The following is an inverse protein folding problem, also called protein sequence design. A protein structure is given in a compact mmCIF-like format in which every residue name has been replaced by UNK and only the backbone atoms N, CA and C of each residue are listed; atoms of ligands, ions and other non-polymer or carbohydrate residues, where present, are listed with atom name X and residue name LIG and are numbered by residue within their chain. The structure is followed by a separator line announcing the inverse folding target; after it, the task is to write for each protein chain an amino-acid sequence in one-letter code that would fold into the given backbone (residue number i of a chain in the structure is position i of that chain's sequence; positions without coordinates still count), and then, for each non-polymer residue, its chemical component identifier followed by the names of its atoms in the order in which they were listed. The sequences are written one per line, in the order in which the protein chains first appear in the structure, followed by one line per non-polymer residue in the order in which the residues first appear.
data_IF_160199929643
#
_entry.id   IF_160199929643
#
_cell.length_a   1.000
_cell.length_b   1.000
_cell.length_c   1.000
_cell.angle_alpha   90.00
_cell.angle_beta   90.00
_cell.angle_gamma   90.00
#
_symmetry.space_group_name_H-M   'P 1'
#
loop_
_entity.id
_entity.type
_entity.pdbx_description
1 polymer ?
#
# COMPACT_ATOMS: atom_id res chain seq x y z
N UNK A 1 3.02 9.73 -27.22
CA UNK A 1 2.35 9.32 -26.31
C UNK A 1 3.43 8.15 -26.08
N UNK A 2 3.87 7.82 -24.22
CA UNK A 2 4.58 6.86 -23.78
C UNK A 2 3.70 5.65 -23.19
N UNK A 3 3.55 4.91 -23.70
CA UNK A 3 2.94 3.38 -22.65
C UNK A 3 3.73 2.00 -22.46
N UNK A 4 3.88 2.13 -21.27
CA UNK A 4 4.71 0.82 -20.88
C UNK A 4 3.23 -0.31 -20.22
N UNK A 5 3.78 -1.90 -20.73
CA UNK A 5 3.25 -2.26 -20.84
C UNK A 5 3.96 -3.52 -19.32
N UNK A 6 3.67 -3.62 -18.14
CA UNK A 6 4.05 -4.10 -17.26
C UNK A 6 3.05 -5.63 -16.87
N UNK A 7 3.71 -6.44 -17.32
CA UNK A 7 3.44 -8.45 -17.01
C UNK A 7 3.38 -8.57 -15.70
N UNK A 8 2.70 -9.13 -15.30
CA UNK A 8 2.40 -9.17 -13.37
C UNK A 8 2.69 -10.90 -13.59
N UNK A 9 4.10 -10.73 -12.99
CA UNK A 9 4.79 -12.14 -13.39
C UNK A 9 3.99 -13.55 -11.96
N UNK A 10 3.07 -14.95 -12.65
CA UNK A 10 2.93 -15.72 -11.95
C UNK A 10 3.98 -15.98 -11.08
N UNK A 11 4.13 -16.17 -9.51
CA UNK A 11 4.98 -16.80 -8.89
C UNK A 11 3.97 -18.18 -8.55
N UNK A 12 4.84 -19.60 -9.16
CA UNK A 12 4.22 -20.85 -8.92
C UNK A 12 4.40 -21.24 -7.86
N UNK A 13 4.28 -20.75 -6.50
CA UNK A 13 4.91 -21.57 -5.39
C UNK A 13 3.07 -21.32 -4.72
N UNK A 14 2.37 -20.65 -4.89
CA UNK A 14 0.94 -20.86 -4.00
C UNK A 14 -0.32 -22.36 -4.76
N UNK A 15 0.11 -23.49 -4.56
CA UNK A 15 -0.59 -24.38 -4.65
C UNK A 15 -1.82 -23.59 -3.38
N UNK A 16 -3.64 -23.02 -4.30
CA UNK A 16 -4.53 -22.98 -3.04
C UNK A 16 -4.41 -24.08 -2.98
N UNK A 17 -4.81 -24.18 -1.57
CA UNK A 17 -5.34 -25.81 -0.72
C UNK A 17 -6.68 -25.53 -1.08
N UNK A 18 -7.37 -26.36 -1.56
CA UNK A 18 -9.05 -26.80 -1.47
C UNK A 18 -9.81 -26.37 -0.43
N UNK A 19 -10.53 -25.57 -0.96
CA UNK A 19 -11.70 -24.72 0.30
C UNK A 19 -11.18 -23.06 0.12
N UNK A 20 -12.21 -22.75 -1.57
CA UNK A 20 -13.07 -21.11 -1.37
C UNK A 20 -13.66 -21.15 0.16
N UNK A 21 -12.70 -20.69 0.93
CA UNK A 21 -13.53 -19.60 1.69
C UNK A 21 -14.11 -18.25 1.15
N UNK A 22 -15.66 -18.11 1.03
CA UNK A 22 -16.17 -17.23 0.52
C UNK A 22 -15.97 -15.91 1.61
N UNK A 23 -14.93 -14.70 1.15
CA UNK A 23 -14.62 -13.98 1.25
C UNK A 23 -12.71 -13.83 1.16
N UNK A 24 -12.82 -12.64 0.27
CA UNK A 24 -11.94 -12.41 -0.20
C UNK A 24 -11.03 -13.11 -1.21
N UNK A 25 -10.29 -13.20 -2.43
CA UNK A 25 -9.04 -13.04 -2.72
C UNK A 25 -8.52 -11.37 -3.08
N UNK A 26 -7.69 -11.34 -2.25
CA UNK A 26 -6.46 -10.52 -2.71
C UNK A 26 -5.52 -10.94 -3.95
N UNK A 27 -5.75 -11.18 -4.26
CA UNK A 27 -4.91 -11.74 -5.71
C UNK A 27 -4.04 -11.17 -5.95
N UNK A 28 -2.41 -11.32 -6.17
CA UNK A 28 -1.55 -10.58 -6.51
C UNK A 28 -1.72 -9.61 -7.58
N UNK A 29 -2.58 -9.43 -8.22
CA UNK A 29 -2.99 -8.68 -9.27
C UNK A 29 -3.30 -7.35 -8.23
N UNK A 30 -4.04 -7.40 -7.62
CA UNK A 30 -4.49 -6.10 -6.64
C UNK A 30 -2.92 -5.37 -6.13
N UNK A 31 -2.12 -6.03 -5.58
CA UNK A 31 -1.06 -5.57 -5.33
C UNK A 31 -0.26 -3.94 -5.88
N UNK A 32 -0.71 -4.10 -6.67
CA UNK A 32 -0.54 -3.01 -7.43
C UNK A 32 -1.49 -1.89 -8.15
N UNK A 33 -2.76 -2.64 -7.11
CA UNK A 33 -4.03 -1.71 -7.02
C UNK A 33 -4.60 -1.20 -5.76
N UNK A 34 -2.99 -1.15 -4.09
CA UNK A 34 -3.20 -0.73 -3.44
C UNK A 34 -3.25 0.54 -3.02
N UNK A 35 -4.46 1.48 -2.78
CA UNK A 35 -4.33 2.46 -2.41
C UNK A 35 -3.54 3.52 -1.02
N UNK A 36 -3.09 4.62 -1.36
CA UNK A 36 -2.33 5.29 -0.57
C UNK A 36 -2.65 6.55 -0.50
N UNK A 37 -3.42 7.54 0.22
CA UNK A 37 -3.46 8.54 0.39
C UNK A 37 -4.11 9.54 -1.07
N UNK A 38 -5.41 8.63 -1.62
CA UNK A 38 -5.42 8.63 -3.47
C UNK A 38 -4.13 8.35 -4.24
N UNK A 39 -3.40 7.97 -4.34
CA UNK A 39 -2.84 6.97 -5.05
C UNK A 39 -2.71 5.64 -4.85
N UNK A 40 -2.11 5.39 -6.63
CA UNK A 40 -1.73 3.52 -6.75
C UNK A 40 -0.23 3.70 -6.76
N UNK A 41 0.27 2.51 -6.59
CA UNK A 41 1.80 2.35 -6.40
C UNK A 41 2.04 0.76 -7.05
N UNK A 42 2.76 0.85 -8.28
CA UNK A 42 2.81 -0.74 -8.65
C UNK A 42 4.07 -0.61 -8.54
N UNK A 43 4.50 -2.09 -8.57
CA UNK A 43 5.79 -2.80 -8.93
C UNK A 43 5.37 -3.37 -10.01
N UNK A 44 6.80 -3.04 -11.03
CA UNK A 44 6.86 -4.52 -11.75
C UNK A 44 8.27 -4.53 -12.15
N UNK A 45 9.28 -6.09 -12.64
CA UNK A 45 10.48 -5.88 -12.76
C UNK A 45 10.34 -6.47 -14.18
N UNK A 46 11.64 -6.61 -14.67
CA UNK A 46 11.59 -6.98 -16.33
C UNK A 46 12.07 -8.30 -16.08
N UNK A 47 12.28 -9.01 -15.36
CA UNK A 47 13.02 -10.01 -14.86
C UNK A 47 14.32 -10.64 -16.31
N UNK A 48 14.61 -9.65 -17.12
CA UNK A 48 16.29 -9.86 -17.81
C UNK A 48 17.11 -9.33 -16.89
N UNK A 49 18.40 -10.06 -17.21
CA UNK A 49 19.41 -9.33 -16.96
C UNK A 49 20.02 -8.03 -17.71
N UNK A 50 20.56 -7.64 -17.15
CA UNK A 50 20.98 -6.09 -17.67
C UNK A 50 22.32 -5.81 -17.82
N UNK A 51 23.00 -4.93 -18.64
CA UNK A 51 24.67 -4.58 -18.15
C UNK A 51 24.69 -3.39 -17.57
N UNK A 52 24.94 -3.05 -16.52
CA UNK A 52 25.51 -2.31 -15.69
C UNK A 52 26.05 -1.44 -15.95
N UNK A 53 26.89 -1.33 -17.37
CA UNK A 53 27.86 -0.18 -18.13
C UNK A 53 26.56 0.53 -19.14
N UNK A 54 25.69 -0.11 -19.52
CA UNK A 54 24.16 0.69 -19.90
C UNK A 54 23.30 1.17 -19.33
N UNK A 55 23.45 0.50 -17.87
CA UNK A 55 22.57 1.66 -16.64
C UNK A 55 23.44 3.04 -16.27
N UNK A 56 24.27 3.24 -16.40
CA UNK A 56 25.23 3.90 -15.50
C UNK A 56 24.91 5.43 -16.57
N UNK A 57 24.94 4.75 -17.84
CA UNK A 57 24.90 6.18 -18.98
C UNK A 57 23.70 6.33 -19.19
N UNK A 58 22.50 6.55 -18.49
CA UNK A 58 20.76 6.48 -18.68
C UNK A 58 20.50 7.70 -18.38
N UNK A 59 20.14 8.83 -18.53
CA UNK A 59 20.03 10.24 -18.28
C UNK A 59 19.01 9.96 -17.19
N UNK A 60 19.31 11.41 -15.93
CA UNK A 60 18.07 11.42 -14.51
C UNK A 60 16.89 11.59 -15.26
N UNK A 61 16.52 12.14 -16.37
CA UNK A 61 14.84 11.84 -17.13
C UNK A 61 14.50 10.74 -17.00
N UNK A 62 15.15 9.96 -18.02
CA UNK A 62 14.69 8.34 -18.28
C UNK A 62 14.92 7.66 -16.55
N UNK A 63 15.24 8.07 -15.84
CA UNK A 63 15.01 7.80 -14.28
C UNK A 63 13.55 7.86 -13.73
N UNK A 64 13.09 9.24 -14.53
CA UNK A 64 11.72 9.51 -13.69
C UNK A 64 10.86 10.23 -15.22
N UNK A 65 10.27 8.79 -15.33
CA UNK A 65 9.29 9.45 -16.10
C UNK A 65 8.06 9.38 -16.45
N UNK A 66 7.37 10.91 -16.71
CA UNK A 66 6.02 11.13 -16.33
C UNK A 66 4.89 11.49 -17.51
N UNK A 67 3.55 11.21 -17.53
CA UNK A 67 2.48 11.22 -17.82
C UNK A 67 2.46 9.42 -18.86
N UNK A 68 3.07 8.26 -18.49
CA UNK A 68 3.24 7.31 -18.86
C UNK A 68 1.71 6.40 -18.88
N UNK A 69 1.24 6.11 -19.81
CA UNK A 69 0.20 5.12 -19.66
C UNK A 69 0.54 3.42 -19.30
N UNK A 70 0.73 3.16 -18.24
CA UNK A 70 0.73 1.86 -17.63
C UNK A 70 -0.47 1.58 -17.88
N UNK A 71 0.20 -0.16 -19.07
CA UNK A 71 -0.89 -1.25 -19.02
C UNK A 71 -0.07 -2.46 -18.13
N UNK A 72 -1.15 -2.86 -17.10
CA UNK A 72 -0.87 -4.08 -16.61
C UNK A 72 -1.29 -5.32 -17.44
N UNK A 73 -0.61 -6.38 -17.07
CA UNK A 73 -0.87 -7.53 -18.33
C UNK A 73 -0.82 -8.63 -17.36
N UNK A 74 -1.73 -9.82 -17.61
CA UNK A 74 -1.84 -11.03 -16.82
C UNK A 74 -2.33 -12.38 -17.84
N UNK A 75 -1.05 -13.23 -18.07
CA UNK A 75 -1.73 -14.02 -19.03
C UNK A 75 -1.86 -13.21 -20.53
N UNK A 76 -1.29 -12.51 -21.15
CA UNK A 76 -2.30 -11.89 -22.23
C UNK A 76 -3.21 -11.57 -22.55
N UNK A 77 -3.96 -11.23 -21.11
CA UNK A 77 -4.59 -10.01 -20.79
C UNK A 77 -4.48 -8.77 -20.43
N UNK A 78 -5.09 -7.83 -20.49
CA UNK A 78 -5.00 -6.58 -19.98
C UNK A 78 -5.95 -6.24 -18.32
N UNK A 79 -5.59 -6.52 -17.26
CA UNK A 79 -6.11 -6.23 -16.07
C UNK A 79 -6.23 -5.10 -15.40
N UNK A 80 -5.75 -4.13 -16.55
CA UNK A 80 -5.71 -2.94 -15.39
C UNK A 80 -5.16 -1.83 -16.45
N UNK A 81 -5.01 -0.38 -15.65
CA UNK A 81 -4.03 0.20 -15.98
C UNK A 81 -3.97 1.89 -15.33
N UNK A 82 -3.06 2.39 -15.37
CA UNK A 82 -2.69 3.98 -14.85
C UNK A 82 -2.25 5.21 -16.11
N UNK A 83 -3.93 5.63 -15.77
CA UNK A 83 -3.37 6.68 -16.81
C UNK A 83 -2.78 7.66 -16.19
N UNK A 84 -2.03 8.46 -16.84
CA UNK A 84 -0.97 9.69 -16.59
C UNK A 84 0.26 9.11 -15.08
N UNK A 85 0.73 8.07 -15.19
CA UNK A 85 1.63 7.70 -14.21
C UNK A 85 2.91 8.23 -14.25
N UNK A 86 3.22 8.25 -12.92
CA UNK A 86 5.19 8.33 -13.03
C UNK A 86 5.59 7.27 -12.96
N UNK A 87 7.35 7.11 -13.39
CA UNK A 87 7.78 5.85 -13.34
C UNK A 87 9.15 5.98 -13.40
N UNK A 88 9.20 5.45 -12.19
CA UNK A 88 10.56 5.72 -11.61
C UNK A 88 11.46 4.23 -12.18
N UNK A 89 13.03 4.50 -12.49
CA UNK A 89 13.44 3.18 -13.23
C UNK A 89 14.50 3.24 -12.36
N UNK A 90 15.10 1.61 -11.71
CA UNK A 90 15.97 1.34 -10.88
C UNK A 90 16.56 0.23 -11.13
N UNK A 91 17.83 0.10 -10.82
CA UNK A 91 18.39 -1.13 -11.08
C UNK A 91 18.47 -1.94 -9.58
N UNK A 92 18.32 -3.16 -9.83
CA UNK A 92 18.14 -4.15 -8.70
C UNK A 92 18.94 -5.20 -8.40
N UNK A 93 19.89 -5.43 -7.81
CA UNK A 93 20.77 -6.63 -7.70
C UNK A 93 19.94 -8.01 -6.68
N UNK A 94 20.38 -9.15 -7.57
CA UNK A 94 19.81 -10.01 -7.14
C UNK A 94 21.03 -11.29 -7.15
N UNK A 95 21.11 -11.68 -5.75
CA UNK A 95 22.16 -12.36 -5.63
C UNK A 95 21.50 -14.20 -5.73
N UNK A 96 22.25 -14.76 -6.37
CA UNK A 96 21.80 -16.41 -7.05
C UNK A 96 23.40 -16.86 -6.46
N UNK A 97 23.16 -17.84 -5.68
CA UNK A 97 23.82 -18.87 -5.21
C UNK A 97 25.72 -18.32 -5.03
N UNK A 98 25.98 -17.89 -6.35
CA UNK A 98 27.73 -17.36 -6.13
C UNK A 98 27.98 -16.16 -7.63
N UNK A 99 26.76 -15.39 -7.81
CA UNK A 99 26.79 -14.59 -8.96
C UNK A 99 25.93 -13.33 -8.35
N UNK A 100 25.86 -12.04 -9.29
CA UNK A 100 25.32 -10.93 -9.16
C UNK A 100 24.47 -11.04 -10.50
N UNK A 101 23.17 -10.77 -9.98
CA UNK A 101 22.48 -10.31 -11.31
C UNK A 101 21.92 -9.39 -11.00
N UNK A 102 21.95 -8.40 -12.01
CA UNK A 102 21.29 -7.28 -12.37
C UNK A 102 19.87 -6.91 -13.32
N UNK A 103 18.95 -6.75 -12.49
CA UNK A 103 18.04 -6.30 -13.27
C UNK A 103 16.85 -5.07 -13.43
N UNK A 104 16.10 -5.04 -14.40
CA UNK A 104 15.72 -3.39 -14.32
C UNK A 104 13.73 -3.78 -13.88
N UNK A 105 13.86 -2.51 -12.36
CA UNK A 105 12.81 -2.27 -12.17
C UNK A 105 12.18 -1.21 -12.07
N UNK A 106 10.67 -0.90 -11.73
CA UNK A 106 9.89 0.08 -12.27
C UNK A 106 9.34 -0.07 -10.83
N UNK A 107 9.25 1.48 -9.62
CA UNK A 107 8.20 1.79 -9.31
C UNK A 107 7.33 2.53 -9.88
N UNK A 108 6.27 2.58 -9.87
CA UNK A 108 5.02 3.34 -11.03
C UNK A 108 4.23 4.25 -9.80
N UNK A 109 3.99 4.97 -9.66
CA UNK A 109 2.51 5.76 -8.74
C UNK A 109 1.68 6.69 -9.84
N UNK A 110 0.75 6.62 -9.79
CA UNK A 110 -0.53 7.68 -10.48
C UNK A 110 -1.64 7.55 -9.05
N UNK A 111 -2.52 8.58 -9.60
CA UNK A 111 -3.63 9.03 -9.33
C UNK A 111 -4.74 8.09 -9.08
N UNK A 112 -5.37 7.72 -7.48
CA UNK A 112 -6.10 6.53 -7.72
C UNK A 112 -7.62 6.94 -8.69
N UNK A 113 -7.99 7.91 -9.03
CA UNK A 113 -8.61 8.10 -9.76
C UNK A 113 -8.48 8.00 -11.28
N UNK A 114 -7.09 7.89 -11.54
CA UNK A 114 -6.77 7.55 -13.16
C UNK A 114 -6.32 6.09 -13.36
N UNK A 115 -6.89 5.45 -12.65
CA UNK A 115 -6.28 3.81 -12.29
C UNK A 115 -7.49 3.30 -12.51
N UNK A 116 -7.77 1.75 -13.03
CA UNK A 116 -8.40 1.26 -13.23
C UNK A 116 -7.90 -0.50 -13.32
N UNK A 117 -8.42 -1.00 -12.04
CA UNK A 117 -8.59 -2.49 -12.03
C UNK A 117 -9.50 -3.12 -12.89
N UNK A 118 -9.52 -4.18 -14.06
CA UNK A 118 -11.05 -4.57 -14.34
C UNK A 118 -11.15 -5.77 -13.67
N UNK A 119 -12.86 -6.20 -13.75
CA UNK A 119 -13.46 -7.01 -13.50
C UNK A 119 -12.81 -8.40 -14.45
N UNK A 120 -12.92 -9.24 -14.01
CA UNK A 120 -12.13 -10.93 -14.18
C UNK A 120 -12.76 -10.83 -16.09
N UNK A 121 -13.93 -10.57 -15.69
CA UNK A 121 -15.47 -10.84 -16.99
C UNK A 121 -14.73 -10.08 -18.19
N UNK A 122 -14.65 -8.97 -17.71
CA UNK A 122 -14.19 -7.52 -18.64
C UNK A 122 -12.53 -7.58 -19.41
N UNK A 123 -11.99 -8.49 -19.01
CA UNK A 123 -10.59 -8.65 -19.39
C UNK A 123 -9.96 -9.25 -20.77
N UNK A 124 -9.88 -8.45 -21.26
CA UNK A 124 -9.55 -8.94 -23.10
C UNK A 124 -7.88 -8.83 -23.13
N UNK A 125 -8.40 -9.92 -24.25
CA UNK A 125 -7.00 -10.24 -24.45
C UNK A 125 -6.68 -9.31 -26.18
N UNK A 126 -5.25 -9.39 -26.18
CA UNK A 126 -4.57 -8.38 -27.44
C UNK A 126 -3.42 -9.56 -28.06
N UNK A 127 -2.79 -10.25 -29.11
CA UNK A 127 -2.40 -10.93 -29.64
C UNK A 127 -1.11 -10.50 -29.93
N UNK A 128 -1.33 -9.10 -29.51
CA UNK A 128 0.28 -8.25 -29.59
C UNK A 128 0.59 -8.17 -28.37
N UNK A 129 0.31 -8.59 -27.15
CA UNK A 129 0.55 -8.54 -26.06
C UNK A 129 1.02 -10.18 -25.68
N UNK A 130 2.90 -10.10 -25.93
CA UNK A 130 3.30 -11.21 -25.42
C UNK A 130 3.12 -11.12 -23.71
N UNK A 131 3.58 -12.34 -23.62
CA UNK A 131 3.77 -13.13 -22.03
C UNK A 131 5.57 -12.81 -21.85
N UNK A 132 6.18 -12.60 -22.62
CA UNK A 132 7.42 -11.84 -22.76
C UNK A 132 7.51 -10.85 -22.15
N UNK A 133 8.03 -10.41 -21.08
CA UNK A 133 8.46 -9.00 -20.54
C UNK A 133 8.30 -7.84 -20.75
N UNK A 134 8.58 -7.04 -19.89
CA UNK A 134 8.19 -5.46 -19.67
C UNK A 134 8.61 -4.57 -20.80
N UNK A 135 7.57 -3.70 -21.70
CA UNK A 135 7.95 -3.12 -23.02
C UNK A 135 7.38 -1.76 -22.71
N UNK A 136 8.05 -0.76 -22.75
CA UNK A 136 8.20 0.87 -23.12
C UNK A 136 8.29 1.33 -24.66
N UNK A 137 6.79 1.76 -24.79
CA UNK A 137 7.45 2.22 -26.11
C UNK A 137 6.36 3.48 -26.22
N UNK A 138 7.49 4.56 -27.16
CA UNK A 138 6.87 6.03 -27.37
C UNK A 138 6.84 5.78 -28.85
N UNK A 139 5.19 6.41 -28.65
CA UNK A 139 4.24 6.02 -29.83
C UNK A 139 4.85 7.03 -30.84
N UNK A 140 5.26 8.14 -30.51
CA UNK A 140 5.52 9.36 -31.41
C UNK A 140 6.58 8.82 -32.46
N UNK A 141 7.83 8.26 -31.55
CA UNK A 141 8.95 7.42 -32.25
C UNK A 141 8.71 5.95 -33.25
N UNK A 142 7.92 5.44 -32.62
CA UNK A 142 7.29 4.43 -33.73
C UNK A 142 5.51 4.02 -34.09
N UNK A 143 5.29 4.90 -34.79
CA UNK A 143 3.96 5.05 -34.87
C UNK A 143 3.14 3.92 -35.88
N UNK A 144 4.15 3.03 -36.68
CA UNK A 144 3.71 1.28 -36.73
C UNK A 144 3.69 0.61 -36.03
N UNK A 145 3.49 0.34 -34.78
CA UNK A 145 3.56 -0.48 -33.95
C UNK A 145 1.51 -0.91 -34.22
N UNK A 146 1.77 -1.93 -34.93
CA UNK A 146 0.23 -3.18 -35.47
C UNK A 146 -0.80 -2.99 -33.55
N UNK A 147 -1.70 -3.10 -34.23
CA UNK A 147 -2.88 -3.60 -32.65
C UNK A 147 -2.70 -2.45 -31.59
N UNK A 148 -2.09 -1.18 -31.27
CA UNK A 148 -2.01 -0.32 -30.27
C UNK A 148 -2.97 0.52 -30.17
N UNK A 149 -3.49 0.66 -31.72
CA UNK A 149 -4.90 1.67 -31.57
C UNK A 149 -5.94 1.34 -30.89
N UNK A 150 -5.94 -0.47 -30.97
CA UNK A 150 -7.31 -1.15 -30.45
C UNK A 150 -6.89 -0.93 -28.99
N UNK A 151 -5.94 -1.49 -28.72
CA UNK A 151 -5.39 -1.66 -27.10
C UNK A 151 -6.24 0.22 -26.56
N UNK A 152 -5.76 1.14 -26.95
CA UNK A 152 -5.60 2.50 -26.85
C UNK A 152 -7.28 2.89 -26.87
N UNK A 153 -8.04 2.60 -27.71
CA UNK A 153 -9.91 2.58 -28.28
C UNK A 153 -10.52 2.09 -27.10
N UNK A 154 -9.59 0.77 -26.91
CA UNK A 154 -10.32 0.09 -25.85
C UNK A 154 -10.41 1.09 -23.93
N UNK A 155 -9.24 1.63 -23.88
CA UNK A 155 -8.67 2.08 -22.71
C UNK A 155 -9.59 3.52 -22.26
N UNK A 156 -10.20 4.38 -23.44
CA UNK A 156 -10.08 5.78 -23.86
C UNK A 156 -11.60 5.28 -23.74
N UNK A 157 -12.24 4.00 -24.38
CA UNK A 157 -13.76 4.26 -24.26
C UNK A 157 -14.22 3.52 -23.30
N UNK A 158 -13.62 2.42 -22.02
CA UNK A 158 -13.95 1.66 -21.28
C UNK A 158 -15.00 2.72 -20.00
N UNK A 159 -16.07 2.16 -20.69
CA UNK A 159 -16.97 2.84 -19.77
C UNK A 159 -17.26 2.07 -17.79
N UNK A 160 -17.46 0.79 -18.03
CA UNK A 160 -17.84 -0.23 -17.13
C UNK A 160 -17.16 0.03 -15.64
N UNK A 161 -17.88 -0.47 -14.73
CA UNK A 161 -18.01 -0.41 -12.90
C UNK A 161 -16.20 -1.04 -12.62
N UNK A 162 -15.01 0.06 -12.36
CA UNK A 162 -14.13 -0.58 -12.35
C UNK A 162 -14.16 -1.87 -10.86
N UNK A 163 -13.28 -2.50 -10.46
CA UNK A 163 -12.87 -2.88 -8.99
C UNK A 163 -12.58 -2.69 -8.32
N UNK A 164 -11.35 -1.69 -8.52
CA UNK A 164 -11.43 -0.49 -7.16
C UNK A 164 -12.13 0.68 -6.85
N UNK A 165 -12.82 0.30 -5.95
CA UNK A 165 -13.65 1.57 -5.17
C UNK A 165 -12.44 2.71 -4.93
N UNK A 166 -12.65 3.94 -5.40
CA UNK A 166 -11.59 5.06 -4.90
C UNK A 166 -12.66 5.63 -3.81
N UNK A 167 -12.63 5.94 -2.52
CA UNK A 167 -12.59 6.81 -1.97
C UNK A 167 -12.90 8.46 -2.10
N UNK A 168 -13.87 8.73 -2.16
CA UNK A 168 -14.00 10.19 -1.80
C UNK A 168 -14.18 10.65 -0.94
N UNK A 169 -14.07 11.99 -1.04
CA UNK A 169 -14.36 13.10 -0.02
C UNK A 169 -15.50 12.92 1.32
N UNK A 170 -16.36 12.63 0.19
CA UNK A 170 -18.09 12.40 0.98
C UNK A 170 -17.67 11.19 1.51
N UNK A 171 -17.46 9.99 1.11
CA UNK A 171 -16.80 8.72 2.08
C UNK A 171 -16.65 8.99 3.19
N UNK A 172 -15.81 9.74 3.10
CA UNK A 172 -14.44 10.08 4.34
C UNK A 172 -15.12 11.00 5.29
N UNK A 173 -16.42 11.63 5.26
CA UNK A 173 -16.95 12.90 5.36
C UNK A 173 -18.13 12.31 6.42
N UNK A 174 -18.68 11.43 5.87
CA UNK A 174 -19.96 10.58 6.45
C UNK A 174 -19.81 10.64 7.92
N UNK A 175 -21.10 10.97 8.53
CA UNK A 175 -20.95 10.61 9.96
C UNK A 175 -22.30 9.68 10.26
N UNK A 176 -22.52 9.04 10.87
CA UNK A 176 -23.86 7.75 10.97
C UNK A 176 -25.34 8.80 11.55
N UNK A 177 -26.22 8.60 11.01
CA UNK A 177 -27.73 9.16 11.50
C UNK A 177 -28.60 8.55 12.55
N UNK A 178 -27.84 7.30 12.94
CA UNK A 178 -28.07 7.38 14.30
C UNK A 178 -28.13 7.53 15.27
N UNK A 179 -28.89 8.33 16.14
CA UNK A 179 -29.57 8.45 17.24
C UNK A 179 -28.70 7.63 18.74
N UNK A 180 -27.81 7.79 19.22
CA UNK A 180 -27.19 7.45 20.53
C UNK A 180 -27.32 8.13 21.79
N UNK A 181 -27.43 7.68 23.19
CA UNK A 181 -27.53 9.10 23.79
C UNK A 181 -26.36 9.54 24.36
N UNK A 182 -25.42 9.12 24.28
CA UNK A 182 -24.39 9.55 24.83
C UNK A 182 -23.16 9.57 23.92
N UNK A 183 -21.74 10.41 24.32
CA UNK A 183 -20.47 10.51 23.48
C UNK A 183 -20.30 8.94 23.33
N UNK A 184 -20.02 8.65 24.88
CA UNK A 184 -19.63 7.29 25.16
C UNK A 184 -19.88 5.92 24.05
N UNK A 185 -21.04 6.26 24.26
CA UNK A 185 -22.04 5.17 23.34
C UNK A 185 -21.61 5.28 21.80
N UNK A 186 -21.74 6.37 21.22
CA UNK A 186 -20.56 6.58 19.70
C UNK A 186 -19.88 6.06 19.56
N UNK A 187 -18.68 6.38 21.28
CA UNK A 187 -17.14 5.89 20.73
C UNK A 187 -17.35 4.02 20.75
N UNK A 188 -18.46 3.81 21.40
CA UNK A 188 -18.34 2.07 21.67
C UNK A 188 -18.58 1.16 20.43
N UNK A 189 -19.59 2.03 19.79
CA UNK A 189 -20.12 1.48 17.98
C UNK A 189 -19.26 1.27 17.50
N UNK A 190 -18.29 2.80 17.50
CA UNK A 190 -17.10 2.83 16.58
C UNK A 190 -15.98 1.96 16.52
N UNK A 191 -15.78 1.85 17.95
CA UNK A 191 -15.13 0.64 18.59
C UNK A 191 -15.04 -0.92 18.02
N UNK A 192 -16.75 -1.05 18.21
CA UNK A 192 -17.35 -2.46 17.91
C UNK A 192 -17.21 -2.66 16.36
N UNK A 193 -17.46 -1.32 15.48
CA UNK A 193 -17.41 -1.77 13.85
C UNK A 193 -15.53 -2.25 13.34
N UNK A 194 -14.98 -1.36 14.18
CA UNK A 194 -13.63 -1.34 13.93
C UNK A 194 -13.64 -2.57 14.23
N UNK A 195 -13.85 -3.43 15.30
CA UNK A 195 -13.59 -4.59 15.50
C UNK A 195 -14.17 -6.01 14.50
N UNK A 196 -15.04 -5.82 13.97
CA UNK A 196 -15.47 -6.14 12.86
C UNK A 196 -15.43 -6.04 11.78
N UNK A 197 -14.03 -4.91 11.47
CA UNK A 197 -13.74 -4.80 9.97
C UNK A 197 -14.47 -3.78 9.01
N UNK A 198 -15.33 -3.26 9.78
CA UNK A 198 -16.09 -2.50 8.90
C UNK A 198 -15.90 -1.22 9.21
N UNK A 199 -14.74 -0.48 8.46
CA UNK A 199 -14.06 0.42 8.57
C UNK A 199 -14.60 1.55 8.51
N UNK A 200 -15.76 1.95 7.23
CA UNK A 200 -16.87 2.61 6.87
C UNK A 200 -17.69 3.44 7.81
N UNK A 201 -17.96 2.52 8.65
CA UNK A 201 -18.88 2.08 9.60
C UNK A 201 -18.79 2.83 10.77
N UNK A 202 -17.53 2.16 11.30
CA UNK A 202 -16.50 2.54 12.10
C UNK A 202 -16.09 4.22 12.21
N UNK A 203 -15.87 4.93 10.72
CA UNK A 203 -15.42 6.00 10.63
C UNK A 203 -16.57 6.86 10.66
N UNK A 204 -17.77 6.29 9.86
CA UNK A 204 -18.70 7.69 10.70
C UNK A 204 -19.29 7.47 12.04
N UNK A 205 -18.90 6.63 12.66
CA UNK A 205 -19.19 6.93 14.34
C UNK A 205 -18.69 7.78 14.84
N UNK A 206 -16.99 7.58 14.38
CA UNK A 206 -15.76 8.53 15.24
C UNK A 206 -15.93 10.32 14.96
N UNK A 207 -16.94 10.14 13.42
CA UNK A 207 -17.03 11.26 12.76
C UNK A 207 -17.95 11.78 13.26
N UNK A 208 -19.21 11.21 13.92
CA UNK A 208 -19.69 11.90 14.70
C UNK A 208 -20.26 12.42 16.45
N UNK A 209 -18.81 11.90 16.54
CA UNK A 209 -17.83 12.04 17.91
C UNK A 209 -17.28 13.43 17.63
N UNK A 210 -16.88 13.65 16.67
CA UNK A 210 -16.14 15.04 16.31
C UNK A 210 -16.72 15.89 15.88
N UNK A 211 -17.78 15.62 15.38
CA UNK A 211 -18.77 16.49 15.10
C UNK A 211 -19.43 17.13 16.48
N UNK A 212 -19.99 16.22 16.64
CA UNK A 212 -20.36 16.73 18.23
C UNK A 212 -19.19 16.91 19.70
N UNK A 213 -18.18 16.65 19.71
CA UNK A 213 -17.06 17.30 20.55
C UNK A 213 -15.77 16.95 19.96
N UNK A 214 -15.53 18.19 19.02
CA UNK A 214 -14.21 18.23 18.36
C UNK A 214 -13.22 18.50 19.10
N UNK A 215 -12.69 18.33 20.27
CA UNK A 215 -11.96 17.82 21.15
C UNK A 215 -11.73 16.11 21.84
N UNK A 216 -13.06 15.48 21.74
CA UNK A 216 -12.90 14.24 22.38
C UNK A 216 -11.32 13.65 21.49
N UNK A 217 -10.62 13.22 22.52
CA UNK A 217 -9.59 12.52 22.57
C UNK A 217 -9.44 11.32 21.88
N UNK A 218 -9.94 10.37 22.19
CA UNK A 218 -10.68 9.12 22.09
C UNK A 218 -11.23 8.93 20.86
N UNK A 219 -12.22 10.10 20.01
CA UNK A 219 -12.95 10.03 18.79
C UNK A 219 -11.78 10.50 17.61
N UNK A 220 -11.07 11.10 18.34
CA UNK A 220 -9.90 11.63 17.11
C UNK A 220 -9.00 10.46 16.86
N UNK A 221 -8.82 10.11 18.19
CA UNK A 221 -7.44 8.67 17.95
C UNK A 221 -8.29 7.39 17.45
N UNK A 222 -9.64 7.36 17.50
CA UNK A 222 -10.28 5.94 17.06
C UNK A 222 -10.44 6.69 15.22
N UNK A 223 -10.86 8.22 15.12
CA UNK A 223 -10.75 8.21 13.37
C UNK A 223 -9.04 7.92 13.21
N UNK A 224 -8.15 8.43 13.52
CA UNK A 224 -7.23 8.42 13.06
C UNK A 224 -6.63 6.84 12.77
N UNK A 225 -7.31 6.17 14.18
CA UNK A 225 -7.26 4.12 13.65
C UNK A 225 -7.82 4.04 12.44
N UNK A 226 -8.72 4.04 12.65
CA UNK A 226 -9.65 4.02 10.92
C UNK A 226 -9.05 4.51 9.89
N UNK A 227 -8.89 5.47 10.13
CA UNK A 227 -7.86 6.69 8.64
C UNK A 227 -7.02 5.31 8.45
N UNK A 228 -6.23 5.09 9.17
CA UNK A 228 -5.06 4.21 9.08
C UNK A 228 -5.64 2.74 8.35
N UNK A 229 -6.56 2.05 9.11
CA UNK A 229 -6.68 1.15 7.80
C UNK A 229 -7.27 1.30 6.72
N UNK A 230 -7.84 2.35 6.54
CA UNK A 230 -8.28 2.56 4.99
C UNK A 230 -7.26 3.56 4.34
N UNK A 231 -5.87 3.55 4.63
CA UNK A 231 -4.74 3.79 4.07
C UNK A 231 -5.10 5.52 3.40
N UNK A 232 -5.38 6.20 4.58
CA UNK A 232 -5.68 7.94 4.50
C UNK A 232 -5.16 8.42 5.30
N UNK A 233 -3.85 7.90 5.30
CA UNK A 233 -2.44 8.86 6.04
C UNK A 233 -1.92 9.56 6.77
N UNK A 234 -2.46 11.00 5.52
CA UNK A 234 -2.61 12.16 5.94
C UNK A 234 -4.03 13.11 6.67
N UNK A 235 -4.73 11.87 6.55
CA UNK A 235 -6.16 12.64 7.07
C UNK A 235 -6.03 11.79 9.00
N UNK A 236 -5.37 10.42 8.73
CA UNK A 236 -5.04 9.72 9.85
C UNK A 236 -4.07 10.76 10.66
N UNK A 237 -2.77 11.19 10.45
CA UNK A 237 -2.20 11.75 10.90
C UNK A 237 -1.87 13.47 11.75
N UNK A 238 -3.53 13.70 10.44
CA UNK A 238 -3.66 14.86 11.02
C UNK A 238 -4.98 15.22 12.31
N UNK A 239 -5.45 13.62 12.46
CA UNK A 239 -6.43 13.48 13.26
C UNK A 239 -5.51 13.35 14.93
N UNK A 240 -4.43 12.45 14.49
CA UNK A 240 -3.78 12.10 15.60
C UNK A 240 -3.27 13.17 16.42
N UNK A 241 -2.66 13.92 15.46
CA UNK A 241 -1.90 14.95 16.01
C UNK A 241 -2.74 15.96 16.88
N UNK A 242 -3.93 16.28 16.16
CA UNK A 242 -5.22 16.87 17.40
C UNK A 242 -5.48 16.64 18.46
N UNK A 243 -5.44 14.94 18.79
CA UNK A 243 -5.58 14.38 19.70
C UNK A 243 -4.02 14.73 20.41
N UNK A 244 -3.04 14.57 20.42
CA UNK A 244 -1.55 14.66 20.74
C UNK A 244 -1.18 16.22 20.85
N UNK A 245 -2.18 16.91 20.59
CA UNK A 245 -1.80 18.65 21.31
C UNK A 245 -3.15 19.07 22.40
N UNK A 246 -3.79 18.41 22.80
CA UNK A 246 -5.17 18.00 23.50
C UNK A 246 -3.85 17.12 24.97
N UNK A 247 -3.78 15.99 24.42
CA UNK A 247 -3.01 15.17 25.52
C UNK A 247 -1.42 14.38 24.60
N UNK A 248 -0.85 15.21 25.05
CA UNK A 248 0.78 14.85 24.21
C UNK A 248 1.54 13.90 25.05
N UNK A 249 0.58 12.89 26.01
CA UNK A 249 1.50 11.49 26.73
C UNK A 249 0.35 10.54 25.86
N UNK A 250 -0.68 10.62 25.25
CA UNK A 250 -1.40 9.61 24.81
C UNK A 250 -0.57 8.88 23.49
N UNK A 251 -0.28 7.59 24.76
CA UNK A 251 0.17 6.45 23.47
C UNK A 251 0.06 5.76 22.29
N UNK A 252 -1.18 5.96 22.44
CA UNK A 252 -1.99 5.07 21.33
C UNK A 252 -2.09 5.54 20.20
N UNK A 253 -2.29 7.12 20.63
CA UNK A 253 -1.89 8.22 19.18
C UNK A 253 -0.22 7.79 18.44
N UNK A 254 1.04 8.35 19.66
CA UNK A 254 2.16 7.80 19.22
C UNK A 254 2.23 7.07 18.41
N UNK A 255 1.81 5.71 19.03
CA UNK A 255 1.73 4.36 18.29
C UNK A 255 1.19 4.46 17.21
N UNK A 256 0.32 4.34 17.09
CA UNK A 256 -0.83 4.75 15.58
C UNK A 256 0.28 5.66 14.43
N UNK A 257 1.21 6.74 14.69
CA UNK A 257 1.58 7.40 14.16
C UNK A 257 2.64 6.90 13.98
N UNK A 258 3.29 5.51 14.62
CA UNK A 258 4.39 5.04 13.94
C UNK A 258 3.90 3.91 13.22
N UNK A 259 2.68 3.19 12.89
CA UNK A 259 2.33 2.41 12.20
C UNK A 259 2.14 3.25 10.67
N UNK A 260 1.34 4.54 10.77
CA UNK A 260 1.77 5.27 9.22
C UNK A 260 2.70 5.76 8.65
N UNK A 261 4.02 5.85 9.90
CA UNK A 261 5.18 6.53 9.01
C UNK A 261 6.00 5.18 8.30
N UNK A 262 5.42 4.17 9.10
CA UNK A 262 6.09 2.69 8.89
C UNK A 262 5.75 2.26 7.40
N UNK A 263 4.22 2.23 7.56
CA UNK A 263 3.53 2.20 5.80
C UNK A 263 4.16 2.71 5.00
N UNK A 264 4.34 3.99 5.09
CA UNK A 264 4.69 5.58 4.46
C UNK A 264 6.51 5.20 4.16
N UNK A 265 6.60 3.89 4.68
CA UNK A 265 8.31 4.17 4.28
C UNK A 265 9.13 4.97 5.03
N UNK A 266 8.94 5.73 6.10
CA UNK A 266 9.75 6.86 7.01
C UNK A 266 10.00 5.85 8.04
N UNK A 267 10.60 4.76 7.84
CA UNK A 267 10.89 4.02 9.08
C UNK A 267 11.99 4.48 10.21
N UNK A 268 12.68 5.14 9.95
CA UNK A 268 13.35 5.87 11.41
C UNK A 268 12.34 7.10 11.92
N UNK A 269 11.32 7.41 11.55
CA UNK A 269 10.25 8.20 12.20
C UNK A 269 9.23 7.03 12.78
N UNK A 270 9.13 6.19 11.62
CA UNK A 270 8.20 4.97 12.95
C UNK A 270 8.89 4.41 13.88
N UNK A 271 10.57 4.30 14.32
CA UNK A 271 10.86 3.68 15.32
C UNK A 271 10.59 4.78 16.47
N UNK A 272 10.92 5.68 15.62
CA UNK A 272 10.96 6.88 17.02
C UNK A 272 10.17 6.88 17.47
N UNK A 273 8.64 7.00 16.85
CA UNK A 273 7.16 7.05 17.47
C UNK A 273 7.07 5.88 18.30
N UNK A 274 7.38 4.54 17.82
CA UNK A 274 7.02 3.24 18.93
C UNK A 274 8.31 3.25 20.21
N UNK A 275 9.48 3.94 19.97
CA UNK A 275 9.99 4.21 20.97
C UNK A 275 9.50 5.38 22.22
N UNK A 276 8.90 5.91 21.53
CA UNK A 276 8.27 7.25 22.41
C UNK A 276 6.68 6.64 22.95
N UNK A 277 6.19 5.68 22.68
CA UNK A 277 4.85 4.98 22.68
C UNK A 277 5.42 4.20 24.18
N UNK A 278 6.56 3.24 24.02
CA UNK A 278 7.45 2.50 25.03
C UNK A 278 7.77 3.37 25.83
N UNK A 279 8.00 4.28 25.68
CA UNK A 279 8.62 5.30 27.08
C UNK A 279 7.35 5.79 28.15
N UNK A 280 6.09 5.80 27.42
CA UNK A 280 5.43 6.06 28.14
C UNK A 280 3.99 4.72 29.13
N UNK A 281 4.24 4.08 28.16
CA UNK A 281 3.75 2.64 28.79
C UNK A 281 4.44 1.51 27.74
N UNK A 282 5.30 0.50 29.05
CA UNK A 282 6.29 -0.55 28.66
C UNK A 282 5.19 -1.99 28.06
N UNK A 283 4.18 -1.80 27.92
CA UNK A 283 3.35 -3.25 27.91
C UNK A 283 3.30 -3.55 26.59
N UNK A 284 2.98 -2.46 25.67
CA UNK A 284 2.93 -3.30 24.25
C UNK A 284 3.96 -4.28 23.64
N UNK A 285 3.72 -5.88 24.19
CA UNK A 285 4.91 -6.56 23.55
C UNK A 285 4.94 -6.49 22.38
N UNK A 286 4.43 -6.26 21.29
CA UNK A 286 4.06 -6.53 19.77
C UNK A 286 5.17 -4.86 19.37
N UNK A 287 5.34 -3.86 19.93
CA UNK A 287 6.20 -2.34 19.90
C UNK A 287 7.53 -3.47 19.82
N UNK A 288 8.25 -3.83 20.66
CA UNK A 288 9.86 -4.72 20.16
C UNK A 288 9.43 -5.37 19.12
N UNK A 289 8.84 -5.67 18.57
CA UNK A 289 8.99 -6.66 17.41
C UNK A 289 8.70 -5.51 16.53
N UNK A 290 7.57 -4.43 16.24
CA UNK A 290 7.76 -4.10 15.15
C UNK A 290 9.12 -2.99 15.04
N UNK A 291 9.81 -2.66 15.88
CA UNK A 291 11.03 -1.87 16.00
C UNK A 291 11.68 -2.87 15.68
N UNK A 292 11.74 -3.94 15.91
CA UNK A 292 13.04 -5.19 15.49
C UNK A 292 12.83 -4.98 13.92
N UNK A 293 12.01 -4.97 13.61
CA UNK A 293 11.40 -5.59 11.92
C UNK A 293 11.90 -3.84 11.03
N UNK A 294 11.46 -3.27 11.57
CA UNK A 294 12.09 -1.90 11.00
C UNK A 294 13.61 -1.80 11.20
N UNK A 295 14.15 -1.77 11.75
CA UNK A 295 15.83 -1.80 12.11
C UNK A 295 15.90 -3.02 11.55
N UNK A 296 15.97 -3.87 11.07
CA UNK A 296 16.10 -5.15 10.29
C UNK A 296 15.77 -4.24 8.60
N UNK A 297 14.83 -3.43 8.50
CA UNK A 297 14.50 -3.09 7.05
C UNK A 297 15.67 -2.03 6.77
N UNK A 298 16.40 -1.36 7.72
CA UNK A 298 17.21 -0.31 7.53
C UNK A 298 18.46 -1.11 7.93
N UNK A 299 18.51 -2.06 7.58
CA UNK A 299 19.84 -3.00 7.89
C UNK A 299 20.93 -2.80 9.23
N UNK A 300 20.18 -2.43 9.74
CA UNK A 300 20.42 -2.49 11.91
C UNK A 300 20.41 -3.19 12.40
N UNK A 301 21.18 -4.76 12.08
CA UNK A 301 20.53 -6.13 12.18
C UNK A 301 21.23 -5.86 13.73
N UNK A 302 21.80 -5.46 14.14
CA UNK A 302 22.49 -5.78 15.82
C UNK A 302 21.09 -5.30 17.04
N UNK A 303 20.90 -3.83 16.21
CA UNK A 303 20.14 -2.88 17.39
C UNK A 303 18.68 -4.30 16.75
N UNK A 304 18.32 -4.91 15.69
CA UNK A 304 17.30 -5.37 15.42
C UNK A 304 16.94 -6.90 16.52
N UNK A 305 18.21 -6.98 16.33
CA UNK A 305 18.11 -8.53 17.58
C UNK A 305 18.49 -8.19 18.81
N UNK A 306 18.85 -6.67 19.49
CA UNK A 306 18.34 -6.17 20.51
C UNK A 306 16.94 -6.20 21.28
N UNK A 307 15.94 -5.59 20.01
CA UNK A 307 14.91 -5.31 20.17
C UNK A 307 14.21 -6.29 20.38
N UNK A 308 14.32 -7.54 19.69
CA UNK A 308 13.72 -9.10 19.77
C UNK A 308 13.94 -9.48 21.19
N UNK A 309 15.64 -9.83 21.92
CA UNK A 309 15.60 -10.63 22.56
C UNK A 309 14.78 -9.81 24.04
N UNK A 310 14.60 -8.24 23.79
CA UNK A 310 13.90 -7.59 24.60
C UNK A 310 12.56 -8.21 24.70
N UNK A 311 12.11 -8.30 23.56
CA UNK A 311 10.61 -9.02 23.67
C UNK A 311 10.20 -10.18 24.26
N UNK A 312 11.39 -11.13 23.64
CA UNK A 312 11.38 -12.48 24.37
C UNK A 312 11.43 -12.30 25.69
N UNK A 313 12.42 -11.53 25.90
CA UNK A 313 12.36 -11.40 28.39
C UNK A 313 11.01 -10.94 28.89
N UNK A 314 10.28 -9.97 28.24
CA UNK A 314 8.82 -9.28 28.44
C UNK A 314 7.90 -10.51 28.75
N UNK A 315 8.43 -11.42 27.32
CA UNK A 315 6.48 -12.25 27.03
C UNK A 315 7.30 -13.78 26.66
N UNK A 316 7.90 -14.60 27.61
CA UNK A 316 8.60 -15.88 27.41
C UNK A 316 7.64 -17.02 26.72
N UNK A 317 6.32 -16.36 26.24
CA UNK A 317 5.33 -17.65 25.68
C UNK A 317 5.39 -16.76 24.34
N UNK A 318 5.50 -15.71 23.88
CA UNK A 318 5.67 -15.34 22.44
C UNK A 318 5.90 -16.33 21.45
N UNK A 319 4.87 -16.71 20.83
CA UNK A 319 5.04 -17.64 19.58
C UNK A 319 6.08 -17.33 18.72
N UNK A 320 5.81 -16.01 18.14
CA UNK A 320 6.43 -15.90 16.82
C UNK A 320 7.65 -16.58 16.89
N UNK A 321 8.59 -16.59 17.73
CA UNK A 321 10.00 -16.87 17.43
C UNK A 321 10.99 -18.51 18.24
N UNK A 322 9.54 -19.42 18.48
CA UNK A 322 10.31 -20.81 18.72
C UNK A 322 10.85 -21.18 17.36
N UNK A 323 10.90 -20.41 16.47
CA UNK A 323 11.60 -21.13 14.82
C UNK A 323 12.77 -20.67 14.33
N UNK A 324 13.37 -19.68 15.35
CA UNK A 324 14.68 -18.58 15.22
C UNK A 324 15.66 -18.91 15.74
N UNK A 325 16.07 -20.61 16.05
CA UNK A 325 17.07 -21.58 16.54
C UNK A 325 17.81 -21.57 15.10
#
# INVERSE_FOLDING_TARGET
MRIMFCNIPWRENYRGEEGALESEPLCFESYNFYEIDNYYYGYCNSGEEIDLQKFKNIELEDLNAKNILVVWVSKGKIIGWYKKAQVYKKCIVKAIFNARRYEMAYNIKAKAKDCILLDVNNRVEFSQITTSSLLLLDLEKNPAVEGMKDILDYIENYKMQPLNKIMTEEDLSIVTEECCETIEDYLLQGEKFYSEYKDFEALAYYNKVIELEGKNIRGLNGRGLVLTSLNKYTLALKSLNKALRIDPLMEEAIYNKGIIYSAQGELKRGINCFKAALKINSTFDDTYVKIAFLYKAIGEDLLSKKYIQASIKLNKNNIIYQEVD
#
